data_IF_367559650854
#
_entry.id   IF_367559650854
#
_cell.length_a   1.000
_cell.length_b   1.000
_cell.length_c   1.000
_cell.angle_alpha   90.00
_cell.angle_beta   90.00
_cell.angle_gamma   90.00
#
_symmetry.space_group_name_H-M   'P 1'
#
loop_
_entity.id
_entity.type
_entity.pdbx_description
1 polymer ?
#
# COMPACT_ATOMS: atom_id res chain seq x y z
N UNK A 1 10.14 -3.68 24.16
CA UNK A 1 9.36 -3.02 22.47
C UNK A 1 9.76 -1.81 22.09
N UNK A 2 10.09 -1.43 21.17
CA UNK A 2 10.00 0.02 20.96
C UNK A 2 8.56 0.60 20.56
N UNK A 3 7.80 1.62 21.34
CA UNK A 3 6.47 1.34 20.87
C UNK A 3 6.62 1.96 19.13
N UNK A 4 5.95 1.99 18.60
CA UNK A 4 5.85 2.62 16.98
C UNK A 4 5.02 3.69 17.76
N UNK A 5 5.30 5.18 17.37
CA UNK A 5 4.81 6.09 17.24
C UNK A 5 3.53 6.34 16.54
N UNK A 6 3.00 5.61 15.43
CA UNK A 6 1.88 6.09 14.71
C UNK A 6 0.81 4.63 15.31
N UNK A 7 0.65 4.33 16.37
CA UNK A 7 -0.37 3.68 16.98
C UNK A 7 -1.92 3.80 17.13
N UNK A 8 -1.76 5.32 16.38
CA UNK A 8 -3.36 6.53 16.60
C UNK A 8 -3.87 6.14 15.39
N UNK A 9 -3.07 5.26 13.96
CA UNK A 9 -3.63 5.36 12.97
C UNK A 9 -3.80 3.83 12.85
N UNK A 10 -2.86 2.90 12.91
CA UNK A 10 -3.12 1.64 13.02
C UNK A 10 -3.86 1.06 12.22
N UNK A 11 -5.43 0.90 12.85
CA UNK A 11 -6.82 0.54 12.70
C UNK A 11 -7.57 1.48 11.76
N UNK A 12 -6.62 2.70 11.61
CA UNK A 12 -7.65 3.86 10.66
C UNK A 12 -7.12 3.55 9.10
N UNK A 13 -8.51 3.29 8.61
CA UNK A 13 -8.30 3.33 6.97
C UNK A 13 -7.47 4.35 6.06
N UNK A 14 -6.36 3.80 5.40
CA UNK A 14 -5.67 5.03 4.48
C UNK A 14 -6.54 6.01 3.60
N UNK A 15 -6.07 7.66 4.18
CA UNK A 15 -7.18 8.34 3.06
C UNK A 15 -6.36 8.17 1.91
N UNK A 16 -7.10 7.79 0.59
CA UNK A 16 -6.63 7.74 -0.56
C UNK A 16 -7.13 9.34 -1.52
N UNK A 17 -7.79 9.94 -0.98
CA UNK A 17 -7.89 11.44 -1.87
C UNK A 17 -7.02 12.05 -0.98
N UNK A 18 -6.45 12.72 -2.23
CA UNK A 18 -5.89 14.26 -2.29
C UNK A 18 -6.89 15.22 -1.44
N UNK A 19 -6.48 15.86 -1.08
CA UNK A 19 -7.23 17.29 -0.79
C UNK A 19 -7.20 18.33 -1.79
N UNK A 20 -8.12 19.06 -2.06
CA UNK A 20 -7.98 20.14 -3.49
C UNK A 20 -7.16 21.01 -3.03
N UNK A 21 -6.65 21.42 -2.28
CA UNK A 21 -5.19 22.13 -2.18
C UNK A 21 -4.10 21.77 -2.65
N UNK A 22 -4.07 20.35 -2.72
CA UNK A 22 -2.96 19.90 -2.90
C UNK A 22 -2.82 19.22 -4.59
N UNK A 23 -3.89 18.94 -5.13
CA UNK A 23 -3.79 18.94 -6.62
C UNK A 23 -4.04 20.01 -7.02
N UNK A 24 -4.39 21.24 -6.52
CA UNK A 24 -4.30 22.56 -6.99
C UNK A 24 -2.41 22.81 -6.86
N UNK A 25 -1.67 22.63 -6.36
CA UNK A 25 -0.68 23.20 -6.41
C UNK A 25 0.10 21.74 -7.43
N UNK A 26 -0.26 20.45 -7.18
CA UNK A 26 0.42 19.67 -7.97
C UNK A 26 0.11 19.99 -9.87
N UNK A 27 -1.25 20.73 -10.30
CA UNK A 27 -1.29 21.23 -11.25
C UNK A 27 -0.20 22.37 -11.86
N UNK A 28 0.09 23.03 -10.94
CA UNK A 28 1.26 24.05 -11.24
C UNK A 28 2.60 23.32 -11.16
N UNK A 29 3.17 22.50 -10.87
CA UNK A 29 4.19 21.81 -10.36
C UNK A 29 4.59 21.34 -12.46
N UNK A 30 5.01 22.08 -12.90
CA UNK A 30 5.95 21.94 -14.26
C UNK A 30 7.26 20.19 -14.00
N UNK A 31 6.92 19.00 -13.83
CA UNK A 31 8.14 17.85 -14.18
C UNK A 31 8.64 18.07 -15.04
N UNK A 32 10.12 18.85 -15.63
CA UNK A 32 10.44 18.94 -16.60
C UNK A 32 11.25 17.42 -17.11
N UNK A 33 11.22 16.45 -16.24
CA UNK A 33 12.27 15.17 -15.86
C UNK A 33 11.22 14.42 -16.67
N UNK A 34 11.07 13.31 -17.96
CA UNK A 34 10.50 12.45 -18.38
C UNK A 34 11.62 11.39 -17.60
N UNK A 35 10.86 10.87 -16.52
CA UNK A 35 11.38 9.60 -15.62
C UNK A 35 10.64 8.21 -16.46
N UNK A 36 12.10 7.79 -16.27
CA UNK A 36 11.57 6.45 -17.28
C UNK A 36 10.48 5.59 -16.34
N UNK A 37 9.60 4.63 -16.66
CA UNK A 37 8.72 4.02 -15.77
C UNK A 37 9.20 2.94 -15.16
N UNK A 38 9.18 2.55 -13.46
CA UNK A 38 9.70 1.57 -12.92
C UNK A 38 8.72 0.30 -13.70
N UNK A 39 9.85 -0.66 -14.04
CA UNK A 39 9.57 -1.54 -14.75
C UNK A 39 8.59 -2.47 -13.51
N UNK A 40 8.03 -3.33 -13.94
CA UNK A 40 6.77 -4.10 -13.33
C UNK A 40 7.78 -5.26 -12.96
N UNK A 41 7.73 -5.70 -11.64
CA UNK A 41 8.67 -6.60 -11.09
C UNK A 41 7.97 -8.34 -11.44
N UNK A 42 9.06 -8.88 -12.17
CA UNK A 42 9.01 -10.59 -12.40
C UNK A 42 8.10 -10.87 -11.97
N UNK A 43 7.53 -10.98 -10.59
CA UNK A 43 6.78 -11.94 -9.56
C UNK A 43 5.99 -10.64 -8.70
N UNK A 44 5.08 -10.47 -9.19
CA UNK A 44 4.10 -9.42 -8.04
C UNK A 44 3.57 -10.25 -6.98
N UNK A 45 3.31 -9.94 -5.90
CA UNK A 45 3.02 -10.39 -4.55
C UNK A 45 1.52 -9.56 -4.56
N UNK A 46 0.78 -10.17 -3.95
CA UNK A 46 -0.49 -9.49 -3.45
C UNK A 46 -1.37 -10.14 -2.56
N UNK A 47 -2.12 -8.70 -1.70
CA UNK A 47 -2.52 -9.28 -0.50
C UNK A 47 -4.05 -8.43 0.00
N UNK A 48 -5.14 -8.97 0.43
CA UNK A 48 -5.86 -8.52 0.23
C UNK A 48 -6.35 -7.39 1.61
N UNK A 49 -7.15 -6.45 1.62
CA UNK A 49 -7.61 -5.95 2.71
C UNK A 49 -7.88 -6.89 4.30
N UNK A 50 -6.89 -6.67 4.92
CA UNK A 50 -7.63 -7.54 6.55
C UNK A 50 -6.96 -8.69 6.26
N UNK A 51 -6.29 -9.62 5.36
CA UNK A 51 -5.11 -9.94 5.06
C UNK A 51 -3.79 -9.70 5.45
N UNK A 52 -3.25 -10.83 5.98
CA UNK A 52 -1.83 -10.73 6.75
C UNK A 52 -1.00 -9.93 5.93
N UNK A 53 -0.06 -9.05 6.10
CA UNK A 53 1.09 -8.18 5.12
C UNK A 53 2.49 -9.50 5.02
N UNK A 54 2.55 -9.76 3.74
CA UNK A 54 3.81 -10.81 3.96
C UNK A 54 5.43 -10.08 3.94
N UNK A 55 5.06 -8.93 3.43
CA UNK A 55 6.57 -7.90 3.65
C UNK A 55 6.28 -6.63 4.10
N UNK A 56 6.68 -6.18 4.67
CA UNK A 56 7.20 -4.77 5.09
C UNK A 56 7.45 -3.96 3.34
N UNK A 57 7.08 -2.64 3.12
CA UNK A 57 7.32 -2.32 1.78
C UNK A 57 6.32 -1.38 1.33
N UNK A 58 6.55 -0.32 0.22
CA UNK A 58 5.57 -0.04 -0.23
C UNK A 58 4.12 -0.67 -1.39
N UNK A 59 3.44 -0.32 -0.76
CA UNK A 59 2.26 -1.37 -1.70
C UNK A 59 1.65 -0.21 -2.46
N UNK A 60 1.11 -0.85 -3.77
CA UNK A 60 -0.07 0.50 -3.96
C UNK A 60 -1.84 -0.39 -4.37
N UNK A 61 -2.50 0.18 -4.06
CA UNK A 61 -4.14 -0.56 -4.57
C UNK A 61 -4.73 -0.48 -6.02
N UNK A 62 -4.45 -1.68 -6.12
CA UNK A 62 -5.06 -1.74 -7.35
C UNK A 62 -6.74 -2.75 -7.12
N UNK A 63 -7.34 -2.35 -8.27
CA UNK A 63 -8.81 -2.70 -8.93
C UNK A 63 -8.66 -4.13 -9.00
N UNK A 64 -9.45 -4.95 -8.24
CA UNK A 64 -9.51 -6.27 -7.62
C UNK A 64 -10.61 -6.61 -8.41
N UNK A 65 -10.66 -7.55 -8.90
CA UNK A 65 -11.78 -8.40 -9.49
C UNK A 65 -12.91 -8.96 -8.05
N UNK A 66 -14.17 -8.82 -7.60
CA UNK A 66 -14.78 -9.55 -6.40
C UNK A 66 -14.95 -10.51 -6.17
N UNK A 67 -14.31 -11.43 -4.96
CA UNK A 67 -13.91 -12.57 -4.95
C UNK A 67 -15.20 -13.35 -5.51
N UNK A 68 -15.25 -14.33 -6.30
CA UNK A 68 -16.33 -14.73 -7.03
C UNK A 68 -16.40 -16.09 -5.93
N UNK A 69 -17.17 -16.31 -5.21
CA UNK A 69 -17.53 -17.74 -4.15
C UNK A 69 -18.83 -18.73 -5.65
N UNK A 70 -18.45 -19.55 -5.68
CA UNK A 70 -19.04 -20.66 -6.54
C UNK A 70 -19.67 -21.40 -5.83
N UNK A 71 -20.76 -21.81 -5.11
CA UNK A 71 -21.65 -22.66 -4.83
C UNK A 71 -21.83 -24.15 -5.09
N UNK A 72 -21.33 -24.01 -6.01
CA UNK A 72 -21.45 -25.29 -6.69
C UNK A 72 -19.59 -26.13 -6.50
N UNK A 73 -18.81 -25.01 -5.95
CA UNK A 73 -17.42 -25.73 -6.06
C UNK A 73 -16.82 -24.93 -4.56
N UNK A 74 -17.02 -25.45 -3.52
CA UNK A 74 -16.28 -24.77 -2.20
C UNK A 74 -14.96 -24.07 -1.87
N UNK A 75 -14.49 -24.07 -3.27
CA UNK A 75 -13.02 -23.35 -3.33
C UNK A 75 -13.57 -21.85 -4.09
N UNK A 76 -12.94 -21.17 -3.03
CA UNK A 76 -12.51 -19.52 -3.58
C UNK A 76 -11.59 -19.75 -4.32
N UNK A 77 -11.66 -19.50 -5.72
CA UNK A 77 -10.73 -18.98 -7.24
C UNK A 77 -10.53 -18.02 -7.00
N UNK A 78 -8.88 -17.37 -6.30
CA UNK A 78 -8.79 -16.17 -6.59
C UNK A 78 -7.93 -16.17 -7.65
N UNK A 79 -8.43 -15.14 -8.50
CA UNK A 79 -8.02 -15.07 -9.64
C UNK A 79 -7.06 -14.14 -9.62
N UNK A 80 -5.97 -14.53 -9.75
CA UNK A 80 -4.09 -13.84 -9.80
C UNK A 80 -4.49 -12.16 -10.74
N UNK A 81 -4.29 -11.01 -10.31
CA UNK A 81 -4.52 -10.13 -11.22
C UNK A 81 -3.30 -10.37 -12.22
N UNK A 82 -4.09 -9.84 -13.37
CA UNK A 82 -2.84 -9.53 -14.71
C UNK A 82 -2.68 -8.26 -15.07
N UNK A 83 -1.17 -7.60 -15.65
CA UNK A 83 -1.20 -6.64 -16.30
C UNK A 83 -2.42 -6.40 -17.24
N UNK A 84 -2.44 -4.51 -17.73
CA UNK A 84 -2.29 -3.92 -17.40
C UNK A 84 -2.92 -3.08 -15.92
N UNK A 85 -2.41 -3.20 -14.20
CA UNK A 85 -3.19 -3.06 -13.90
C UNK A 85 -3.90 -1.64 -13.08
N UNK A 86 -5.19 -1.02 -13.22
CA UNK A 86 -5.35 -0.42 -12.59
C UNK A 86 -5.33 0.17 -11.14
N UNK A 87 -4.45 1.15 -10.77
CA UNK A 87 -4.48 1.64 -9.76
C UNK A 87 -5.68 2.28 -9.04
N UNK A 88 -6.12 2.46 -8.02
CA UNK A 88 -7.28 2.93 -7.51
C UNK A 88 -7.30 4.09 -6.74
N UNK A 89 -5.61 3.91 -5.97
CA UNK A 89 -5.65 4.70 -4.33
C UNK A 89 -4.31 5.44 -4.57
N UNK A 90 -3.83 5.63 -3.23
CA UNK A 90 -2.43 6.27 -3.43
C UNK A 90 -1.50 4.56 -2.36
N UNK A 91 -0.60 4.43 -2.92
CA UNK A 91 0.69 3.87 -2.55
C UNK A 91 0.60 3.88 -1.04
N UNK A 92 1.12 2.58 -0.43
CA UNK A 92 1.08 3.18 1.30
C UNK A 92 2.58 2.17 1.28
N UNK A 93 3.14 2.81 3.10
CA UNK A 93 3.75 1.72 3.18
C UNK A 93 3.19 0.78 4.06
N UNK A 94 2.94 -0.94 4.20
CA UNK A 94 3.00 -1.73 4.72
C UNK A 94 4.16 -2.86 5.61
N UNK A 95 3.33 -2.11 6.85
CA UNK A 95 4.17 -3.48 7.67
C UNK A 95 4.03 -5.15 7.83
N UNK A 96 5.16 -5.69 7.57
CA UNK A 96 5.24 -6.73 7.37
C UNK A 96 4.59 -7.73 9.22
N UNK A 97 3.28 -8.72 8.29
CA UNK A 97 2.76 -9.50 9.68
C UNK A 97 2.01 -8.54 10.26
N UNK A 98 1.40 -7.31 10.20
CA UNK A 98 -0.04 -5.93 10.22
C UNK A 98 -0.64 -6.80 9.44
N UNK A 99 -2.25 -6.53 9.90
CA UNK A 99 -3.68 -6.56 8.86
C UNK A 99 -3.34 -5.01 7.21
N UNK A 100 -3.25 -5.52 6.38
CA UNK A 100 -3.72 -4.96 5.20
C UNK A 100 -4.67 -3.95 5.36
N UNK A 101 -4.53 -2.76 5.45
CA UNK A 101 -5.89 -1.32 5.54
C UNK A 101 -6.86 -2.04 4.19
N UNK A 102 -8.16 -1.54 4.71
CA UNK A 102 -9.20 -1.35 4.05
C UNK A 102 -9.00 -0.01 3.54
N UNK A 103 -9.05 -0.04 1.96
CA UNK A 103 -9.33 1.37 1.33
C UNK A 103 -11.13 2.43 1.71
N UNK A 104 -10.61 3.69 2.21
CA UNK A 104 -11.88 4.02 2.07
C UNK A 104 -11.89 5.21 0.87
N UNK A 105 -13.10 5.24 0.47
CA UNK A 105 -13.39 6.08 -1.06
C UNK A 105 -14.85 6.56 -0.65
N UNK A 106 -14.52 7.89 -0.18
CA UNK A 106 -15.24 9.12 0.37
C UNK A 106 -16.12 9.88 -1.07
N UNK A 107 -17.17 9.23 -1.15
CA UNK A 107 -18.51 9.89 -2.02
C UNK A 107 -19.32 10.80 -1.39
N UNK A 108 -19.02 12.17 -1.58
CA UNK A 108 -19.49 12.95 -1.01
C UNK A 108 -20.32 13.45 0.20
N UNK A 109 -20.85 12.30 0.75
CA UNK A 109 -21.16 12.65 2.26
C UNK A 109 -21.41 10.46 2.76
N UNK A 110 -20.87 10.05 2.22
CA UNK A 110 -20.32 8.65 2.31
C UNK A 110 -19.32 8.00 2.11
N UNK A 111 -18.86 7.42 3.16
CA UNK A 111 -17.71 6.79 3.04
C UNK A 111 -17.58 5.06 3.10
N UNK A 112 -16.89 4.69 1.99
CA UNK A 112 -17.26 3.58 1.67
C UNK A 112 -15.88 2.42 1.43
N UNK A 113 -15.90 1.62 2.75
CA UNK A 113 -14.42 0.84 3.09
C UNK A 113 -15.01 -0.28 1.46
N UNK A 114 -13.41 -0.38 0.68
CA UNK A 114 -13.75 -1.40 -0.39
C UNK A 114 -12.48 -2.07 0.30
N UNK A 115 -13.24 -3.70 -0.42
CA UNK A 115 -11.88 -4.64 -0.50
C UNK A 115 -11.04 -4.49 -1.60
N UNK A 116 -9.88 -4.07 -0.91
CA UNK A 116 -8.38 -3.65 -2.32
C UNK A 116 -7.79 -4.64 -2.33
N UNK A 117 -7.23 -4.96 -3.41
CA UNK A 117 -5.92 -5.75 -3.32
C UNK A 117 -4.87 -4.80 -3.41
N UNK A 118 -3.88 -5.38 -2.87
CA UNK A 118 -2.47 -4.76 -3.05
C UNK A 118 -1.30 -5.12 -3.44
N UNK A 119 -0.70 -4.60 -4.22
CA UNK A 119 0.58 -5.24 -4.86
C UNK A 119 1.41 -4.48 -4.58
N UNK A 120 2.94 -5.52 -4.27
CA UNK A 120 3.49 -5.01 -3.45
C UNK A 120 4.97 -4.33 -5.06
N UNK A 121 4.96 -3.28 -5.10
CA UNK A 121 6.42 -2.26 -5.73
C UNK A 121 7.35 -2.49 -5.39
N UNK A 122 8.01 -1.93 -4.09
CA UNK A 122 9.06 -2.19 -3.42
C UNK A 122 9.10 -2.86 -1.84
N UNK A 123 10.06 -4.28 -1.92
CA UNK A 123 10.29 -4.81 -0.89
C UNK A 123 11.42 -3.93 0.56
N UNK A 124 11.08 -3.69 1.58
CA UNK A 124 12.45 -3.00 2.30
C UNK A 124 12.69 -4.18 2.84
N UNK A 125 13.92 -4.72 2.45
CA UNK A 125 14.83 -5.81 3.01
C UNK A 125 16.14 -5.33 3.74
N UNK A 126 16.37 -3.97 3.80
CA UNK A 126 17.71 -3.03 4.12
C UNK A 126 17.85 -3.41 5.28
N UNK A 127 16.60 -4.04 6.58
CA UNK A 127 17.40 -4.21 7.77
C UNK A 127 17.23 -5.86 8.11
N UNK A 128 17.18 -6.97 6.98
CA UNK A 128 17.02 -7.83 7.56
C UNK A 128 17.84 -8.76 7.63
N UNK A 129 19.25 -8.61 7.50
CA UNK A 129 20.99 -9.01 7.94
C UNK A 129 21.14 -8.01 9.22
N UNK A 130 20.42 -7.68 9.64
CA UNK A 130 20.62 -6.47 11.15
C UNK A 130 22.34 -5.52 10.89
N UNK A 131 22.16 -5.23 9.46
CA UNK A 131 23.00 -3.83 9.21
C UNK A 131 22.53 -2.78 9.39
N UNK A 132 22.68 -1.62 9.66
CA UNK A 132 22.47 -0.27 9.30
C UNK A 132 22.98 0.52 8.69
N UNK A 133 22.47 1.09 6.95
CA UNK A 133 22.90 1.50 6.40
C UNK A 133 23.89 2.78 6.73
N UNK A 134 25.45 3.09 5.86
CA UNK A 134 26.16 3.92 6.03
C UNK A 134 25.62 5.37 6.64
N UNK A 135 24.52 6.02 6.22
CA UNK A 135 23.58 6.85 5.76
C UNK A 135 22.96 6.88 7.20
N UNK A 136 22.70 6.34 7.91
CA UNK A 136 21.85 6.09 9.10
C UNK A 136 22.49 5.71 10.38
N UNK A 137 23.95 5.52 10.07
CA UNK A 137 24.49 5.31 11.53
C UNK A 137 24.75 6.62 12.36
N UNK A 138 24.72 7.90 11.96
CA UNK A 138 24.15 8.78 13.26
C UNK A 138 22.84 9.18 13.30
N UNK A 139 22.16 8.80 13.18
CA UNK A 139 20.55 8.56 13.54
C UNK A 139 20.26 8.39 14.77
N UNK A 140 19.95 9.31 15.96
CA UNK A 140 19.96 9.02 17.52
C UNK A 140 18.53 9.08 17.66
N UNK A 141 17.90 8.06 18.20
CA UNK A 141 16.39 8.51 18.62
C UNK A 141 16.51 8.99 19.75
N UNK A 142 16.10 9.88 20.19
CA UNK A 142 15.88 10.01 21.37
C UNK A 142 14.16 9.52 22.49
N UNK A 143 14.64 8.78 23.00
CA UNK A 143 12.92 8.12 23.96
C UNK A 143 12.79 8.83 25.02
N UNK A 144 11.77 9.81 24.36
CA UNK A 144 10.92 11.18 25.33
C UNK A 144 9.84 9.56 26.38
#
# INVERSE_FOLDING_TARGET
>A
SMPILETRYLEDPAPTTYNSWLLDELADICVTNKFELVPDPIDSVFVRSNEITPYSGIWEPIDAEPMKISLLTLFVKNKIPQPPFKIIGTMNYLHGGSKTPQMTVSIKNESIDSNTMWRLIWRDDRYCDGTIPQEEQNYSFKST
#
